data_IF_260261099000
#
_entry.id   IF_260261099000
#
_cell.length_a   1.000
_cell.length_b   1.000
_cell.length_c   1.000
_cell.angle_alpha   90.00
_cell.angle_beta   90.00
_cell.angle_gamma   90.00
#
_symmetry.space_group_name_H-M   'P 1'
#
loop_
_entity.id
_entity.type
_entity.pdbx_description
1 polymer ?
#
# COMPACT_ATOMS: atom_id res chain seq x y z
N UNK A 1 -15.46 7.15 -4.67
CA UNK A 1 -14.70 7.20 -3.14
C UNK A 1 -14.04 8.77 -3.39
N UNK A 2 -13.73 9.34 -2.28
CA UNK A 2 -12.35 10.03 -2.44
C UNK A 2 -11.03 9.78 -1.07
N UNK A 3 -10.14 10.24 -2.19
CA UNK A 3 -8.73 10.18 -1.33
C UNK A 3 -7.94 11.33 -1.12
N UNK A 4 -7.14 11.62 -0.23
CA UNK A 4 -6.56 12.95 0.60
C UNK A 4 -5.49 12.70 1.79
N UNK A 5 -4.49 13.04 1.31
CA UNK A 5 -3.30 13.36 2.50
C UNK A 5 -3.41 14.89 3.13
N UNK A 6 -2.84 14.88 4.48
CA UNK A 6 -2.69 16.12 4.66
C UNK A 6 -1.03 16.22 5.71
N UNK A 7 -0.47 16.83 6.14
CA UNK A 7 0.86 17.10 6.76
C UNK A 7 0.85 18.14 6.95
N UNK A 8 1.94 18.76 8.00
CA UNK A 8 2.20 19.89 9.06
C UNK A 8 2.65 21.10 7.49
N UNK A 9 1.61 21.96 7.60
CA UNK A 9 1.53 22.83 6.30
C UNK A 9 1.57 22.64 5.07
N UNK A 10 1.04 21.28 4.82
CA UNK A 10 1.13 20.37 3.51
C UNK A 10 -0.02 19.85 3.17
N UNK A 11 -0.74 19.82 2.17
CA UNK A 11 -2.33 18.75 1.77
C UNK A 11 -2.08 18.59 0.52
N UNK A 12 -2.72 17.08 -0.04
CA UNK A 12 -3.17 17.23 -1.48
C UNK A 12 -4.55 17.30 -1.91
N UNK A 13 -4.51 18.01 -3.08
CA UNK A 13 -5.72 17.67 -3.14
C UNK A 13 -6.83 16.59 -3.07
N UNK A 14 -8.10 16.36 -3.68
CA UNK A 14 -9.14 15.75 -3.09
C UNK A 14 -8.97 15.09 -4.35
N UNK A 15 -8.73 13.56 -4.61
CA UNK A 15 -8.54 13.00 -5.52
C UNK A 15 -9.49 11.93 -6.01
N UNK A 16 -10.30 11.70 -6.58
CA UNK A 16 -11.99 10.77 -7.15
C UNK A 16 -10.97 9.84 -7.32
N UNK A 17 -11.42 8.62 -6.33
CA UNK A 17 -11.23 7.61 -7.02
C UNK A 17 -12.42 6.91 -6.89
N UNK A 18 -12.68 6.20 -8.81
CA UNK A 18 -13.38 4.95 -8.94
C UNK A 18 -13.36 3.66 -8.08
N UNK A 19 -14.99 3.94 -8.01
CA UNK A 19 -15.35 2.41 -7.17
C UNK A 19 -15.32 1.26 -8.06
N UNK A 20 -14.64 0.08 -7.89
CA UNK A 20 -14.58 -1.32 -8.44
C UNK A 20 -16.60 -1.27 -8.39
N UNK A 21 -16.56 -1.56 -9.82
CA UNK A 21 -18.06 -1.68 -10.44
C UNK A 21 -17.97 -3.12 -10.23
N UNK A 22 -17.38 -3.97 -9.82
CA UNK A 22 -17.59 -5.41 -9.77
C UNK A 22 -17.82 -5.82 -8.60
N UNK A 23 -17.68 -5.01 -7.36
CA UNK A 23 -17.26 -4.90 -5.84
C UNK A 23 -19.01 -4.82 -5.66
N UNK A 24 -19.34 -5.75 -5.06
CA UNK A 24 -21.10 -5.75 -4.19
C UNK A 24 -21.21 -4.79 -2.99
N UNK A 25 -20.25 -4.13 -2.73
CA UNK A 25 -19.97 -3.34 -1.62
C UNK A 25 -19.62 -1.93 -2.25
N UNK A 26 -19.05 -1.79 -3.49
CA UNK A 26 -18.67 -0.09 -4.15
C UNK A 26 -17.64 -0.07 -3.79
N UNK A 27 -16.37 -1.24 -2.57
CA UNK A 27 -15.26 -0.91 -2.52
C UNK A 27 -14.03 0.02 -3.51
N UNK A 28 -12.88 0.56 -3.34
CA UNK A 28 -11.98 0.93 -4.14
C UNK A 28 -11.40 -0.34 -4.22
N UNK A 29 -10.90 -0.31 -5.66
CA UNK A 29 -9.81 -2.16 -5.87
C UNK A 29 -8.36 -1.49 -5.41
N UNK A 30 -7.58 -2.26 -5.29
CA UNK A 30 -6.13 -2.31 -4.52
C UNK A 30 -5.35 -1.67 -6.00
N UNK A 31 -5.54 -1.45 -7.07
CA UNK A 31 -5.44 -1.25 -8.51
C UNK A 31 -5.45 0.31 -8.58
N UNK A 32 -6.68 1.13 -8.47
CA UNK A 32 -6.66 2.47 -7.75
C UNK A 32 -6.52 2.95 -6.46
N UNK A 33 -6.25 2.16 -5.75
CA UNK A 33 -5.30 2.51 -4.64
C UNK A 33 -4.23 3.00 -4.72
N UNK A 34 -3.33 2.04 -5.12
CA UNK A 34 -1.93 2.38 -5.74
C UNK A 34 -1.48 2.98 -6.44
N UNK A 35 -2.42 3.42 -7.64
CA UNK A 35 -2.51 4.64 -8.37
C UNK A 35 -2.38 5.97 -7.51
N UNK A 36 -3.58 6.17 -7.22
CA UNK A 36 -3.56 7.63 -6.01
C UNK A 36 -2.36 7.31 -5.09
N UNK A 37 -1.80 6.48 -5.01
CA UNK A 37 -0.60 6.71 -3.58
C UNK A 37 0.45 6.77 -3.98
N UNK A 38 0.90 6.10 -5.51
CA UNK A 38 1.93 6.27 -6.67
C UNK A 38 2.38 8.34 -7.00
N UNK A 39 0.48 8.65 -7.25
CA UNK A 39 1.19 9.80 -8.06
C UNK A 39 0.77 10.88 -6.74
N UNK A 40 0.30 10.62 -5.42
CA UNK A 40 0.06 11.39 -4.41
C UNK A 40 1.23 12.15 -3.30
N UNK A 41 1.80 10.74 -3.15
CA UNK A 41 2.38 10.24 -1.53
C UNK A 41 3.97 11.02 -2.38
N UNK A 42 4.67 11.08 -3.52
CA UNK A 42 6.15 12.35 -3.47
C UNK A 42 5.57 13.89 -3.20
N UNK A 43 4.44 13.86 -3.49
CA UNK A 43 4.36 15.18 -3.46
C UNK A 43 3.96 15.67 -1.96
N UNK A 44 3.74 15.34 -1.18
CA UNK A 44 3.17 15.33 0.45
C UNK A 44 4.38 14.63 1.46
N UNK A 45 5.39 13.66 1.30
CA UNK A 45 6.14 13.00 1.77
C UNK A 45 7.62 13.64 1.95
N UNK A 46 8.62 13.98 3.09
CA UNK A 46 9.74 14.34 3.13
C UNK A 46 10.32 13.65 3.94
N UNK A 47 11.90 13.41 3.43
CA UNK A 47 13.05 12.16 3.61
C UNK A 47 12.77 12.34 5.08
N UNK A 48 12.00 12.63 5.92
CA UNK A 48 11.86 12.19 7.23
C UNK A 48 10.23 12.13 8.24
N UNK A 49 9.74 12.12 7.10
CA UNK A 49 8.15 11.87 7.57
C UNK A 49 7.66 10.92 7.45
N UNK A 50 6.76 9.88 7.89
CA UNK A 50 6.26 8.88 8.35
C UNK A 50 4.82 8.89 7.74
N UNK A 51 4.56 8.12 6.44
CA UNK A 51 2.95 7.89 6.27
C UNK A 51 2.23 7.06 6.59
N UNK A 52 1.52 7.54 7.77
CA UNK A 52 0.06 7.06 8.32
C UNK A 52 -0.96 6.40 7.57
N UNK A 53 -1.07 5.20 7.96
CA UNK A 53 -2.56 4.70 6.97
C UNK A 53 -3.49 4.01 7.36
N UNK A 54 -4.80 3.60 7.50
CA UNK A 54 -5.45 2.72 8.33
C UNK A 54 -4.95 1.47 6.77
N UNK A 55 -4.45 -0.14 7.28
CA UNK A 55 -4.23 -0.82 6.25
C UNK A 55 -3.22 -0.89 5.33
N UNK A 56 -2.27 -0.20 5.89
CA UNK A 56 -0.97 -0.04 4.81
C UNK A 56 -0.39 -1.32 4.82
N UNK A 57 -0.70 -2.46 5.73
CA UNK A 57 -0.37 -3.76 5.30
C UNK A 57 -1.04 -4.37 4.03
N UNK A 58 -2.00 -4.08 3.80
CA UNK A 58 -2.78 -4.38 2.12
C UNK A 58 -1.89 -4.20 1.08
N UNK A 59 -1.40 -3.00 1.00
CA UNK A 59 -0.77 -2.52 0.16
C UNK A 59 0.63 -2.63 0.06
N UNK A 60 1.03 -2.94 1.24
CA UNK A 60 2.85 -3.55 1.49
C UNK A 60 2.58 -4.79 1.07
N UNK A 61 1.76 -5.47 1.40
CA UNK A 61 1.51 -7.41 0.94
C UNK A 61 1.30 -6.72 -0.76
N UNK A 62 0.75 -5.94 -1.27
CA UNK A 62 0.13 -5.95 -2.72
C UNK A 62 1.54 -5.58 -3.20
N UNK A 63 2.31 -4.87 -2.99
CA UNK A 63 4.12 -4.46 -3.54
C UNK A 63 5.05 -5.47 -3.39
N UNK A 64 4.97 -6.36 -2.18
CA UNK A 64 5.85 -6.95 -1.65
C UNK A 64 5.52 -8.29 -3.27
N UNK A 65 4.31 -8.26 -3.08
CA UNK A 65 4.15 -9.40 -4.23
C UNK A 65 3.98 -9.32 -5.60
N UNK A 66 4.13 -7.99 -6.09
CA UNK A 66 4.67 -7.24 -6.94
C UNK A 66 6.32 -7.92 -7.53
N UNK A 67 6.81 -7.21 -6.27
CA UNK A 67 8.34 -7.48 -6.51
C UNK A 67 8.82 -9.08 -6.22
N UNK A 68 7.89 -9.74 -5.67
CA UNK A 68 8.33 -10.89 -5.49
C UNK A 68 6.77 -12.36 -5.76
N UNK A 69 6.97 -12.59 -6.41
CA UNK A 69 5.47 -13.37 -7.10
C UNK A 69 5.31 -14.47 -6.53
N UNK A 70 6.72 -15.11 -6.21
CA UNK A 70 7.20 -16.62 -5.72
C UNK A 70 6.32 -16.74 -4.22
N UNK A 71 6.13 -15.46 -3.74
CA UNK A 71 5.77 -15.34 -2.53
C UNK A 71 4.05 -15.45 -2.23
N UNK A 72 3.44 -15.40 -3.72
CA UNK A 72 1.82 -16.14 -3.41
C UNK A 72 1.66 -17.19 -3.26
N UNK A 73 2.69 -18.18 -3.69
CA UNK A 73 2.72 -19.32 -3.55
C UNK A 73 3.52 -20.27 -2.05
N UNK A 74 4.18 -19.50 -1.62
CA UNK A 74 5.00 -19.72 -0.58
C UNK A 74 3.69 -20.69 0.54
N UNK A 75 4.38 -21.52 1.46
CA UNK A 75 3.75 -21.68 2.22
C UNK A 75 3.41 -20.98 3.70
N UNK A 76 2.09 -20.69 3.74
CA UNK A 76 1.71 -20.04 5.17
C UNK A 76 2.69 -20.47 6.74
N UNK A 77 4.01 -20.88 7.43
CA UNK A 77 4.03 -21.61 8.12
C UNK A 77 5.46 -21.38 8.92
N UNK A 78 5.53 -21.32 10.07
CA UNK A 78 6.50 -20.56 10.87
C UNK A 78 7.86 -20.70 10.01
N UNK A 79 8.08 -21.48 9.71
CA UNK A 79 9.44 -21.74 8.35
C UNK A 79 9.84 -21.03 7.67
N UNK A 80 8.94 -20.22 6.89
CA UNK A 80 8.38 -19.39 6.09
C UNK A 80 8.48 -17.79 6.87
N UNK A 81 8.24 -17.91 7.85
CA UNK A 81 7.71 -16.62 8.80
C UNK A 81 9.34 -16.18 9.01
N UNK A 82 10.30 -17.10 9.45
CA UNK A 82 11.74 -17.25 10.34
C UNK A 82 12.16 -16.79 8.79
N UNK A 83 11.84 -17.21 7.49
CA UNK A 83 12.85 -17.20 6.66
C UNK A 83 12.70 -15.33 6.15
N UNK A 84 11.36 -14.84 6.17
CA UNK A 84 10.94 -14.01 5.85
C UNK A 84 11.92 -12.61 6.74
N UNK A 85 11.67 -12.79 8.09
CA UNK A 85 12.38 -12.21 9.43
C UNK A 85 13.87 -11.84 8.82
N UNK A 86 14.27 -13.10 8.56
CA UNK A 86 16.06 -13.03 8.75
C UNK A 86 15.88 -12.38 7.27
N UNK A 87 15.55 -12.76 6.09
CA UNK A 87 15.87 -12.04 5.09
C UNK A 87 15.73 -10.04 4.88
N UNK A 88 14.62 -9.99 6.00
CA UNK A 88 14.40 -8.81 6.19
C UNK A 88 15.09 -7.96 7.44
N UNK A 89 16.15 -8.32 7.45
CA UNK A 89 17.67 -8.00 8.55
C UNK A 89 18.80 -8.37 8.32
N UNK A 90 19.14 -8.72 7.22
CA UNK A 90 20.34 -8.77 6.12
C UNK A 90 20.36 -7.76 5.09
N UNK A 91 19.15 -6.41 5.11
CA UNK A 91 19.14 -5.72 4.39
C UNK A 91 19.39 -4.37 4.97
#
# INVERSE_FOLDING_TARGET
MFWAAFGYSKRTELATMPGDPASARGGVSAYWYIEVLEEYIPTILETDTFFIYNNVQKILKAKIIKLYPELITINDNNATRQFLIRAAKEV
#
